data_IF_776894385714
#
_entry.id   IF_776894385714
#
_cell.length_a   1.000
_cell.length_b   1.000
_cell.length_c   1.000
_cell.angle_alpha   90.00
_cell.angle_beta   90.00
_cell.angle_gamma   90.00
#
_symmetry.space_group_name_H-M   'P 1'
#
loop_
_entity.id
_entity.type
_entity.pdbx_description
1 polymer ?
#
# COMPACT_ATOMS: atom_id res chain seq x y z
N UNK A 1 11.10 9.05 4.20
CA UNK A 1 10.79 8.39 5.15
C UNK A 1 10.10 7.12 5.07
N UNK A 2 9.87 5.77 6.13
CA UNK A 2 9.50 4.61 5.56
C UNK A 2 8.08 4.78 6.87
N UNK A 3 6.69 4.16 6.14
CA UNK A 3 5.67 3.82 7.06
C UNK A 3 5.41 2.54 6.83
N UNK A 4 4.88 1.71 8.46
CA UNK A 4 4.42 0.42 7.92
C UNK A 4 2.75 0.91 8.05
N UNK A 5 1.74 0.30 6.40
CA UNK A 5 0.53 0.09 6.54
C UNK A 5 -0.19 -0.98 7.33
N UNK A 6 -1.11 -0.56 8.08
CA UNK A 6 -2.10 -1.85 8.58
C UNK A 6 -3.00 -2.15 7.87
N UNK A 7 -3.67 -3.14 7.59
CA UNK A 7 -5.25 -3.13 6.80
C UNK A 7 -5.79 -4.48 7.66
N UNK A 8 -7.27 -4.52 7.57
CA UNK A 8 -7.90 -5.29 7.40
C UNK A 8 -7.41 -6.81 6.55
N UNK A 9 -6.92 -7.58 6.76
CA UNK A 9 -6.49 -8.88 6.04
C UNK A 9 -7.84 -10.04 5.87
N UNK A 10 -7.77 -10.76 4.93
CA UNK A 10 -8.88 -11.63 4.74
C UNK A 10 -7.90 -13.08 4.48
N UNK A 11 -6.85 -12.80 3.30
CA UNK A 11 -5.97 -13.88 2.89
C UNK A 11 -4.25 -13.65 4.02
N UNK A 12 -3.98 -12.29 3.70
CA UNK A 12 -2.35 -12.08 4.19
C UNK A 12 -1.42 -12.15 2.87
N UNK A 13 -1.75 -13.47 2.05
CA UNK A 13 -0.99 -13.44 0.97
C UNK A 13 -1.53 -13.44 -0.24
N UNK A 14 -1.67 -12.12 -0.46
CA UNK A 14 -2.20 -11.07 -1.94
C UNK A 14 -3.35 -11.98 -2.79
N UNK A 15 -4.12 -12.78 -2.40
CA UNK A 15 -4.89 -13.26 -3.27
C UNK A 15 -6.56 -12.77 -3.07
N UNK A 16 -6.89 -12.19 -2.12
CA UNK A 16 -8.02 -11.80 -1.78
C UNK A 16 -8.25 -9.94 -1.98
N UNK A 17 -7.58 -9.67 -2.32
CA UNK A 17 -7.51 -8.22 -2.75
C UNK A 17 -8.08 -7.30 -1.63
N UNK A 18 -8.42 -7.95 -0.83
CA UNK A 18 -8.82 -7.34 0.78
C UNK A 18 -7.40 -6.01 1.35
N UNK A 19 -6.50 -6.10 1.26
CA UNK A 19 -5.53 -5.27 1.71
C UNK A 19 -5.07 -4.26 0.90
N UNK A 20 -5.81 -3.58 -0.18
CA UNK A 20 -5.46 -2.95 -1.32
C UNK A 20 -5.21 -1.45 -1.08
N UNK A 21 -4.10 -0.34 -1.26
CA UNK A 21 -4.25 0.64 -0.96
C UNK A 21 -3.66 1.80 -2.50
N UNK A 22 -4.37 2.62 -2.79
CA UNK A 22 -3.38 3.74 -3.86
C UNK A 22 -1.76 3.99 -3.07
N UNK A 23 -0.84 3.69 -4.34
CA UNK A 23 0.65 3.62 -4.02
C UNK A 23 0.96 3.79 -4.98
N UNK A 24 2.33 4.37 -5.53
CA UNK A 24 3.01 4.88 -6.26
C UNK A 24 4.09 4.18 -6.44
N UNK A 25 4.41 4.23 -7.86
CA UNK A 25 5.83 3.28 -7.71
C UNK A 25 7.40 3.98 -7.67
N UNK A 26 7.02 5.29 -8.19
CA UNK A 26 7.94 6.57 -8.28
C UNK A 26 6.90 7.41 -8.00
N UNK A 27 7.86 8.56 -8.05
CA UNK A 27 7.17 10.18 -7.67
C UNK A 27 6.20 10.42 -8.89
N UNK A 28 6.72 10.06 -9.54
CA UNK A 28 6.11 10.52 -11.55
C UNK A 28 5.17 9.82 -11.58
N UNK A 29 4.84 8.44 -11.59
CA UNK A 29 3.72 7.52 -11.67
C UNK A 29 2.45 7.79 -11.06
N UNK A 30 1.48 7.35 -12.00
CA UNK A 30 -0.33 7.07 -11.49
C UNK A 30 -0.26 6.62 -10.27
N UNK A 31 -1.09 6.62 -9.10
CA UNK A 31 -1.23 5.92 -8.07
C UNK A 31 -1.99 4.19 -8.60
N UNK A 32 -1.43 3.10 -8.25
CA UNK A 32 -1.91 2.12 -8.38
C UNK A 32 -2.07 1.24 -6.89
N UNK A 33 -3.66 0.64 -7.41
CA UNK A 33 -4.08 -0.48 -6.45
C UNK A 33 -2.70 -1.22 -5.95
N UNK A 34 -1.68 -1.48 -4.71
CA UNK A 34 -0.83 -2.20 -4.49
C UNK A 34 -1.51 -3.29 -3.02
N UNK A 35 -0.98 -4.12 -2.74
CA UNK A 35 -1.87 -5.01 -1.93
C UNK A 35 -0.73 -5.05 -0.79
N UNK A 36 -0.74 -4.31 0.52
CA UNK A 36 -0.13 -4.12 1.79
C UNK A 36 0.53 -5.95 2.56
N UNK A 37 -0.94 -6.71 1.58
CA UNK A 37 0.16 -8.19 2.64
C UNK A 37 1.28 -8.76 1.44
N UNK A 38 1.09 -8.00 0.29
CA UNK A 38 1.79 -8.54 -0.88
C UNK A 38 3.36 -8.33 -1.19
N UNK A 39 2.75 -6.67 -1.09
CA UNK A 39 4.12 -5.55 -1.97
C UNK A 39 4.16 -4.67 -0.76
N UNK A 40 3.84 -4.59 0.36
CA UNK A 40 4.02 -4.10 1.74
C UNK A 40 4.58 -4.84 2.69
N UNK A 41 4.53 -4.70 3.90
CA UNK A 41 3.60 -3.78 4.79
C UNK A 41 4.55 -2.16 4.77
N UNK A 42 5.82 -1.97 4.01
CA UNK A 42 6.42 -1.08 4.45
C UNK A 42 6.88 -0.14 3.09
N UNK A 43 6.09 0.96 3.18
CA UNK A 43 6.24 2.07 2.03
C UNK A 43 7.07 3.68 2.45
N UNK A 44 7.10 4.02 1.19
CA UNK A 44 8.06 5.25 1.39
C UNK A 44 6.67 6.20 1.34
N UNK A 45 6.74 6.91 2.14
CA UNK A 45 5.69 8.10 2.51
C UNK A 45 5.34 8.95 1.69
N UNK A 46 6.79 9.37 0.72
CA UNK A 46 6.33 9.87 -0.59
C UNK A 46 5.40 9.58 -1.95
N UNK A 47 5.14 8.37 -1.83
CA UNK A 47 4.56 6.83 -2.62
C UNK A 47 3.01 7.25 -2.40
N UNK A 48 3.02 7.56 -1.00
CA UNK A 48 0.89 7.12 -0.86
C UNK A 48 0.47 8.39 -1.18
N UNK A 49 -0.71 7.69 -1.70
CA UNK A 49 -1.94 9.22 -1.78
C UNK A 49 -1.77 10.33 -0.26
N UNK A 50 -1.94 10.88 -0.69
CA UNK A 50 -2.25 12.18 0.67
C UNK A 50 -4.04 11.53 1.29
N UNK A 51 -3.97 11.32 2.59
CA UNK A 51 -5.04 11.06 3.08
C UNK A 51 -5.17 9.36 3.13
N UNK A 52 -4.09 8.43 2.92
CA UNK A 52 -3.56 7.47 3.53
C UNK A 52 -3.36 7.23 5.01
N UNK A 53 -4.14 6.50 6.21
CA UNK A 53 -3.92 6.80 7.39
C UNK A 53 -3.31 5.36 7.58
N UNK A 54 -2.09 5.36 8.60
CA UNK A 54 -0.94 4.37 8.82
C UNK A 54 -1.89 3.04 9.83
#
# INVERSE_FOLDING_TARGET
CEICLESMMGCGFGICFGCVAPIRKDAESEFVNRRICWEGPVFDSTLLCPGIEG
#
